data_IF_837213186321
#
_entry.id   IF_837213186321
#
_cell.length_a   1.000
_cell.length_b   1.000
_cell.length_c   1.000
_cell.angle_alpha   90.00
_cell.angle_beta   90.00
_cell.angle_gamma   90.00
#
_symmetry.space_group_name_H-M   'P 1'
#
loop_
_entity.id
_entity.type
_entity.pdbx_description
1 polymer ?
#
# COMPACT_ATOMS: atom_id res chain seq x y z
N UNK A 1 6.02 -50.02 13.35
CA UNK A 1 5.85 -48.17 13.29
C UNK A 1 5.91 -47.82 12.39
N UNK A 2 5.05 -48.07 12.40
CA UNK A 2 4.11 -48.00 10.69
C UNK A 2 4.56 -46.14 10.03
N UNK A 3 5.16 -45.30 9.53
CA UNK A 3 5.95 -43.92 10.05
C UNK A 3 5.12 -43.60 8.68
N UNK A 4 3.71 -43.40 8.23
CA UNK A 4 2.98 -43.14 7.09
C UNK A 4 3.40 -41.37 7.50
N UNK A 5 4.57 -40.97 6.52
CA UNK A 5 4.46 -39.95 6.03
C UNK A 5 3.19 -38.80 5.32
N UNK A 6 2.72 -37.94 5.69
CA UNK A 6 1.26 -37.50 4.42
C UNK A 6 1.90 -37.33 3.30
N UNK A 7 1.43 -38.46 2.19
CA UNK A 7 1.58 -38.52 0.81
C UNK A 7 0.67 -37.03 0.55
N UNK A 8 1.52 -35.97 0.11
CA UNK A 8 0.57 -34.85 -0.45
C UNK A 8 -0.17 -35.03 -1.44
N UNK A 9 -1.28 -35.71 -1.56
CA UNK A 9 -2.78 -35.87 -2.70
C UNK A 9 -2.78 -34.40 -3.01
N UNK A 10 -2.42 -34.55 -4.25
CA UNK A 10 -2.50 -33.23 -5.06
C UNK A 10 -4.40 -33.29 -5.02
N UNK A 11 -5.04 -31.83 -5.09
CA UNK A 11 -5.95 -31.68 -5.23
C UNK A 11 -6.21 -31.83 -6.53
N UNK A 12 -7.27 -32.52 -7.20
CA UNK A 12 -7.55 -33.19 -8.45
C UNK A 12 -8.17 -32.49 -9.04
N UNK A 13 -9.27 -31.80 -8.65
CA UNK A 13 -10.14 -31.22 -9.65
C UNK A 13 -9.33 -29.59 -9.74
N UNK A 14 -9.23 -29.30 -10.98
CA UNK A 14 -8.94 -28.19 -12.14
C UNK A 14 -10.33 -27.90 -11.66
N UNK A 15 -9.61 -25.84 -11.73
CA UNK A 15 -10.66 -25.30 -11.42
C UNK A 15 -10.45 -23.77 -12.03
N UNK A 16 -10.95 -22.79 -11.27
CA UNK A 16 -10.25 -21.36 -11.69
C UNK A 16 -10.29 -20.34 -10.41
N UNK A 17 -8.99 -19.99 -9.91
CA UNK A 17 -8.75 -19.14 -9.10
C UNK A 17 -9.14 -17.89 -10.03
N UNK A 18 -9.59 -17.10 -8.49
CA UNK A 18 -9.97 -15.71 -9.26
C UNK A 18 -9.80 -14.67 -7.49
N UNK A 19 -9.62 -13.57 -8.35
CA UNK A 19 -9.40 -12.30 -7.41
C UNK A 19 -10.23 -11.26 -7.79
N UNK A 20 -11.11 -10.83 -6.40
CA UNK A 20 -11.62 -9.86 -6.73
C UNK A 20 -11.34 -8.23 -5.93
N UNK A 21 -11.29 -7.41 -6.82
CA UNK A 21 -11.15 -5.95 -6.32
C UNK A 21 -12.41 -5.36 -5.72
N UNK A 22 -12.50 -4.70 -4.42
CA UNK A 22 -13.35 -4.12 -3.79
C UNK A 22 -13.22 -2.46 -4.42
N UNK A 23 -14.40 -1.69 -4.85
CA UNK A 23 -14.66 -0.15 -5.04
C UNK A 23 -14.16 0.38 -3.98
N UNK A 24 -14.34 -0.17 -3.06
CA UNK A 24 -13.70 0.92 -1.52
C UNK A 24 -13.29 -0.55 -0.59
N UNK A 25 -12.18 0.12 0.20
CA UNK A 25 -11.66 -1.03 1.23
C UNK A 25 -12.85 -1.24 2.93
N UNK A 26 -12.93 -2.53 3.04
CA UNK A 26 -13.66 -2.64 3.77
C UNK A 26 -12.91 -3.20 4.91
N UNK A 27 -12.52 -2.26 6.22
CA UNK A 27 -11.31 -2.14 6.49
C UNK A 27 -10.25 -2.42 5.96
N UNK A 28 -9.26 -3.13 6.67
CA UNK A 28 -8.18 -3.95 5.72
C UNK A 28 -8.20 -4.46 4.53
N UNK A 29 -9.50 -4.94 4.31
CA UNK A 29 -9.63 -6.13 3.35
C UNK A 29 -9.81 -5.22 1.83
N UNK A 30 -9.15 -5.41 0.87
CA UNK A 30 -9.58 -4.56 -0.24
C UNK A 30 -9.37 -5.60 -1.74
N UNK A 31 -8.64 -7.05 -1.33
CA UNK A 31 -9.36 -7.94 -2.22
C UNK A 31 -9.92 -9.30 -1.98
N UNK A 32 -10.42 -10.19 -2.37
CA UNK A 32 -10.47 -11.18 -2.37
C UNK A 32 -10.07 -12.25 -2.66
N UNK A 33 -9.27 -13.71 -2.40
CA UNK A 33 -9.31 -14.12 -3.57
C UNK A 33 -9.59 -15.48 -2.82
N UNK A 34 -10.30 -16.19 -4.42
CA UNK A 34 -11.12 -17.69 -3.95
C UNK A 34 -10.71 -18.52 -5.11
N UNK A 35 -11.04 -19.56 -4.88
CA UNK A 35 -11.42 -20.95 -5.85
C UNK A 35 -12.38 -21.50 -6.15
N UNK A 36 -12.73 -21.57 -7.32
CA UNK A 36 -13.87 -22.55 -7.70
C UNK A 36 -14.02 -23.37 -8.88
N UNK A 37 -15.14 -24.62 -8.98
CA UNK A 37 -15.17 -25.57 -10.22
C UNK A 37 -16.01 -24.43 -11.16
N UNK A 38 -16.60 -23.65 -10.96
CA UNK A 38 -18.17 -23.23 -11.73
C UNK A 38 -17.37 -21.55 -11.18
N UNK A 39 -16.86 -20.65 -11.86
CA UNK A 39 -17.02 -19.36 -10.98
C UNK A 39 -17.91 -18.38 -10.88
N UNK A 40 -18.52 -18.62 -12.52
CA UNK A 40 -19.86 -17.44 -12.52
C UNK A 40 -21.07 -17.87 -11.36
N UNK A 41 -21.19 -19.28 -11.34
CA UNK A 41 -22.41 -19.77 -10.20
C UNK A 41 -21.68 -19.46 -8.84
N UNK A 42 -20.29 -19.12 -8.85
CA UNK A 42 -19.56 -18.87 -7.14
C UNK A 42 -19.77 -17.38 -6.71
N UNK A 43 -19.64 -16.52 -7.98
CA UNK A 43 -20.03 -14.91 -8.47
C UNK A 43 -21.12 -14.36 -7.72
N UNK A 44 -22.21 -15.64 -8.30
CA UNK A 44 -23.55 -15.15 -8.01
C UNK A 44 -23.82 -15.34 -6.60
N UNK A 45 -23.33 -17.10 -5.86
CA UNK A 45 -23.47 -16.45 -4.76
C UNK A 45 -22.86 -15.56 -3.51
N UNK A 46 -21.43 -14.81 -4.44
CA UNK A 46 -20.91 -14.01 -3.26
C UNK A 46 -22.12 -12.74 -3.64
N UNK A 47 -22.55 -12.25 -4.65
CA UNK A 47 -23.47 -11.00 -5.10
C UNK A 47 -24.88 -11.34 -4.00
N UNK A 48 -25.54 -12.40 -3.64
CA UNK A 48 -26.40 -12.32 -3.07
C UNK A 48 -26.09 -12.28 -1.39
N UNK A 49 -24.76 -12.56 -1.18
CA UNK A 49 -24.17 -12.89 0.06
C UNK A 49 -25.06 -14.21 0.66
N UNK A 50 -24.58 -15.21 -0.40
CA UNK A 50 -24.26 -16.62 0.27
C UNK A 50 -23.48 -16.95 -0.09
N UNK A 51 -22.38 -16.64 -0.14
CA UNK A 51 -21.14 -16.88 -0.45
C UNK A 51 -19.93 -17.01 0.55
N UNK A 52 -19.08 -16.14 0.35
CA UNK A 52 -18.43 -16.18 1.44
C UNK A 52 -18.58 -15.14 2.44
N UNK A 53 -18.52 -15.13 3.39
CA UNK A 53 -18.24 -14.61 4.79
C UNK A 53 -18.06 -13.20 4.92
N UNK A 54 -17.08 -12.75 4.24
CA UNK A 54 -16.27 -11.42 4.23
C UNK A 54 -17.20 -10.91 2.81
N UNK A 55 -17.60 -11.14 1.89
CA UNK A 55 -18.34 -10.55 0.72
C UNK A 55 -19.60 -10.69 1.21
N UNK A 56 -20.08 -11.51 2.05
CA UNK A 56 -21.26 -11.15 2.72
C UNK A 56 -21.36 -9.99 3.86
N UNK A 57 -20.17 -9.21 4.59
CA UNK A 57 -20.23 -8.21 4.95
C UNK A 57 -20.12 -6.97 4.31
N UNK A 58 -19.58 -7.45 3.26
CA UNK A 58 -18.81 -6.36 2.34
C UNK A 58 -20.16 -5.78 1.60
N UNK A 59 -21.08 -7.03 1.30
CA UNK A 59 -22.51 -6.46 0.65
C UNK A 59 -23.21 -5.39 1.09
N UNK A 60 -22.93 -6.40 2.95
CA UNK A 60 -23.84 -5.56 4.09
C UNK A 60 -23.71 -3.84 4.18
N UNK A 61 -21.85 -3.56 4.13
CA UNK A 61 -21.82 -2.41 4.04
C UNK A 61 -21.91 -1.48 2.90
N UNK A 62 -22.46 -2.33 1.86
CA UNK A 62 -22.68 -1.17 0.67
C UNK A 62 -21.36 -1.28 -0.16
N UNK A 63 -20.79 -1.95 -0.05
CA UNK A 63 -19.13 -2.01 -1.25
C UNK A 63 -19.57 -3.12 -2.65
N UNK A 64 -19.37 -2.55 -3.31
CA UNK A 64 -19.27 -3.66 -4.64
C UNK A 64 -17.90 -3.91 -4.60
N UNK A 65 -17.98 -5.20 -5.82
CA UNK A 65 -16.71 -5.33 -6.19
C UNK A 65 -16.71 -5.78 -7.76
N UNK A 66 -15.33 -5.92 -8.52
CA UNK A 66 -14.67 -6.53 -9.79
C UNK A 66 -14.54 -7.22 -9.47
N UNK A 67 -14.47 -8.43 -10.61
CA UNK A 67 -13.54 -9.81 -10.56
C UNK A 67 -12.64 -9.17 -11.30
N UNK A 68 -11.42 -9.01 -10.98
CA UNK A 68 -10.26 -8.54 -11.52
C UNK A 68 -9.47 -9.29 -12.28
N UNK A 69 -9.38 -10.53 -11.87
CA UNK A 69 -8.10 -11.57 -12.85
C UNK A 69 -8.16 -13.06 -12.26
N UNK A 70 -8.28 -13.79 -13.16
CA UNK A 70 -8.41 -15.44 -13.16
C UNK A 70 -7.12 -16.16 -13.66
N UNK A 71 -6.88 -17.32 -12.96
CA UNK A 71 -5.84 -18.07 -13.17
C UNK A 71 -6.76 -19.75 -12.97
N UNK A 72 -6.62 -20.59 -14.22
CA UNK A 72 -6.73 -21.57 -14.12
C UNK A 72 -5.84 -22.42 -13.03
N UNK A 73 -6.18 -23.35 -12.21
CA UNK A 73 -5.35 -23.96 -11.20
C UNK A 73 -6.51 -24.86 -10.43
N UNK A 74 -5.71 -25.67 -8.77
CA UNK A 74 -6.70 -26.19 -8.21
C UNK A 74 -6.48 -25.30 -6.51
N UNK A 75 -7.03 -25.82 -5.53
CA UNK A 75 -6.90 -24.87 -4.51
C UNK A 75 -5.29 -24.96 -3.51
N UNK A 76 -4.59 -25.99 -4.51
CA UNK A 76 -3.09 -25.86 -4.30
C UNK A 76 -3.01 -24.65 -4.91
N UNK A 77 -3.06 -23.80 -5.82
CA UNK A 77 -2.74 -22.21 -6.62
C UNK A 77 -3.06 -21.39 -5.53
N UNK A 78 -4.31 -21.59 -5.29
CA UNK A 78 -5.01 -20.58 -4.27
C UNK A 78 -4.55 -20.62 -3.14
N UNK A 79 -3.79 -21.22 -2.55
CA UNK A 79 -3.43 -21.48 -1.46
C UNK A 79 -1.80 -20.93 -1.75
N UNK A 80 -1.54 -20.90 -2.50
CA UNK A 80 0.47 -20.74 -3.21
C UNK A 80 0.54 -19.20 -2.99
N UNK A 81 -0.78 -18.90 -3.90
CA UNK A 81 -1.54 -17.19 -4.01
C UNK A 81 -1.96 -16.81 -2.74
N UNK A 82 -2.73 -16.95 -1.73
CA UNK A 82 -2.39 -16.76 -0.92
C UNK A 82 -1.02 -16.43 0.29
N UNK A 83 -0.54 -17.19 0.00
CA UNK A 83 0.85 -17.58 0.96
C UNK A 83 1.74 -16.39 0.94
N UNK A 84 1.95 -16.07 -0.80
CA UNK A 84 2.89 -14.87 -0.82
C UNK A 84 2.58 -13.75 -0.72
N UNK A 85 1.24 -13.22 -0.42
CA UNK A 85 0.83 -12.30 0.17
C UNK A 85 0.67 -11.17 -1.26
N UNK A 86 0.44 -10.20 -0.97
CA UNK A 86 0.16 -8.73 -1.82
C UNK A 86 -0.94 -8.90 -2.77
N UNK A 87 -1.88 -9.48 -2.42
CA UNK A 87 -3.36 -9.10 -3.83
C UNK A 87 -3.08 -8.49 -4.56
N UNK A 88 -2.79 -7.01 -4.07
CA UNK A 88 -2.68 -5.58 -4.69
C UNK A 88 -1.68 -5.75 -6.01
N UNK A 89 -0.55 -6.45 -5.83
CA UNK A 89 0.24 -6.78 -6.70
C UNK A 89 0.32 -7.19 -7.97
N UNK A 90 -1.07 -8.49 -8.25
CA UNK A 90 -1.65 -9.10 -8.76
C UNK A 90 -3.21 -8.93 -9.40
N UNK A 91 -3.73 -7.52 -8.58
CA UNK A 91 -4.62 -7.04 -9.19
C UNK A 91 -4.34 -5.75 -10.42
N UNK A 92 -4.92 -6.27 -11.30
CA UNK A 92 -4.48 -5.17 -12.54
C UNK A 92 -5.36 -3.70 -12.28
N UNK A 93 -6.31 -3.72 -11.43
CA UNK A 93 -7.29 -2.42 -10.74
C UNK A 93 -6.53 -1.61 -10.27
N UNK A 94 -5.68 -2.02 -9.46
CA UNK A 94 -4.67 -1.27 -8.43
C UNK A 94 -3.71 -0.07 -8.58
N UNK A 95 -3.38 -0.55 -9.91
CA UNK A 95 -1.72 -0.08 -10.33
C UNK A 95 -0.77 -0.46 -9.80
N UNK A 96 0.51 -0.06 -10.63
CA UNK A 96 1.52 -0.75 -10.65
C UNK A 96 2.29 0.56 -9.53
N UNK A 97 2.04 -0.04 -8.01
CA UNK A 97 3.23 0.88 -7.32
C UNK A 97 4.54 0.30 -6.79
N UNK A 98 5.15 1.21 -7.74
CA UNK A 98 6.62 0.60 -7.40
C UNK A 98 7.05 1.12 -6.01
N UNK A 99 7.93 0.35 -5.66
CA UNK A 99 8.08 0.12 -4.13
C UNK A 99 9.33 1.22 -3.83
N UNK A 100 9.08 2.12 -2.64
CA UNK A 100 10.40 3.11 -2.60
C UNK A 100 11.71 1.94 -2.83
N UNK A 101 12.21 2.42 -3.56
CA UNK A 101 13.86 2.13 -4.08
C UNK A 101 14.69 2.01 -2.73
N UNK A 102 14.91 1.33 -1.94
CA UNK A 102 15.34 1.19 -0.79
C UNK A 102 16.80 1.72 -0.94
N UNK A 103 17.64 1.12 -1.79
CA UNK A 103 18.83 2.00 -2.58
C UNK A 103 18.72 3.03 -2.56
N UNK A 104 17.74 3.45 -3.09
CA UNK A 104 17.88 5.37 -3.49
C UNK A 104 18.67 5.40 -2.14
N UNK A 105 20.05 5.77 -2.37
CA UNK A 105 21.01 6.90 -1.90
C UNK A 105 19.87 8.32 -2.16
N UNK A 106 19.74 8.97 -0.30
CA UNK A 106 18.74 9.80 -0.95
C UNK A 106 19.41 10.91 -1.36
N UNK A 107 18.79 11.81 -2.01
CA UNK A 107 19.36 12.79 -2.93
C UNK A 107 19.93 14.04 -1.85
N UNK A 108 20.30 15.33 -2.71
CA UNK A 108 21.21 16.15 -2.08
C UNK A 108 20.32 16.94 -1.01
N UNK A 109 19.01 16.99 -1.70
CA UNK A 109 17.65 17.45 -0.57
C UNK A 109 17.30 16.47 0.33
N UNK A 110 17.33 15.36 0.97
CA UNK A 110 17.76 14.91 2.02
C UNK A 110 18.23 15.29 3.01
N UNK A 111 19.71 15.54 2.76
CA UNK A 111 20.57 15.25 3.68
C UNK A 111 20.25 16.39 3.93
N UNK A 112 20.24 17.89 3.30
CA UNK A 112 19.90 19.08 3.52
C UNK A 112 18.61 19.00 4.57
N UNK A 113 17.65 18.57 4.38
CA UNK A 113 16.58 18.67 5.00
C UNK A 113 16.57 17.83 6.23
N UNK A 114 17.64 16.69 6.56
CA UNK A 114 17.90 16.05 7.57
C UNK A 114 18.76 16.66 8.78
N UNK A 115 19.88 17.58 8.16
CA UNK A 115 21.04 18.35 8.76
C UNK A 115 20.09 19.35 9.24
N UNK A 116 18.97 20.10 8.65
CA UNK A 116 18.04 21.40 9.30
C UNK A 116 17.55 20.99 10.60
N UNK A 117 16.43 19.61 10.26
CA UNK A 117 16.13 19.06 11.48
C UNK A 117 16.93 19.17 12.69
N UNK A 118 18.35 18.14 12.78
CA UNK A 118 18.90 17.91 13.51
C UNK A 118 19.76 19.24 13.89
N UNK A 119 19.98 20.21 13.34
CA UNK A 119 20.10 21.33 13.87
C UNK A 119 19.15 22.60 14.66
N UNK A 120 17.95 22.39 14.27
CA UNK A 120 17.00 22.71 15.06
C UNK A 120 16.40 22.00 16.09
N UNK A 121 16.44 20.58 16.34
CA UNK A 121 16.25 19.79 17.15
C UNK A 121 17.29 20.31 18.53
N UNK A 122 18.92 20.65 18.01
CA UNK A 122 19.80 21.14 18.56
C UNK A 122 19.96 22.46 18.93
N UNK A 123 19.82 23.44 18.08
CA UNK A 123 19.33 24.48 18.55
C UNK A 123 18.29 24.73 20.47
N UNK A 124 17.09 23.86 19.67
CA UNK A 124 16.29 23.58 20.94
C UNK A 124 16.58 23.16 22.47
N UNK A 125 18.01 22.50 22.43
CA UNK A 125 18.04 21.53 23.76
C UNK A 125 19.66 22.58 24.20
N UNK A 126 19.99 24.18 23.02
CA UNK A 126 21.30 24.43 23.99
C UNK A 126 20.48 25.82 23.85
N UNK A 127 21.55 26.06 25.39
CA UNK A 127 21.14 27.26 26.25
C UNK A 127 22.30 28.25 26.22
N UNK A 128 23.50 27.97 25.51
CA UNK A 128 24.93 28.88 25.31
C UNK A 128 24.38 29.89 24.04
N UNK A 129 24.49 31.26 24.24
CA UNK A 129 23.84 32.01 23.60
C UNK A 129 25.38 32.06 22.56
N UNK A 130 26.34 31.57 22.44
CA UNK A 130 27.29 31.89 21.35
C UNK A 130 27.19 30.59 20.77
N UNK A 131 26.79 29.43 20.82
CA UNK A 131 26.35 27.84 20.44
C UNK A 131 25.45 28.12 19.74
N UNK A 132 24.47 28.63 20.00
CA UNK A 132 22.90 29.18 19.15
C UNK A 132 23.09 30.16 17.90
N UNK A 133 23.85 31.28 18.24
CA UNK A 133 24.44 32.11 16.88
C UNK A 133 25.10 31.51 15.58
N UNK A 134 25.83 30.31 16.46
CA UNK A 134 26.75 28.79 15.51
C UNK A 134 25.40 28.17 14.68
N UNK A 135 24.73 27.58 15.32
CA UNK A 135 23.56 27.19 14.94
C UNK A 135 22.86 27.73 13.89
N UNK A 136 21.96 28.71 14.43
CA UNK A 136 21.32 29.50 13.37
C UNK A 136 22.30 30.13 12.28
N UNK A 137 23.52 30.44 11.85
CA UNK A 137 24.01 30.69 11.07
C UNK A 137 24.31 29.14 9.80
N UNK A 138 24.28 28.41 10.45
CA UNK A 138 24.40 26.88 9.98
C UNK A 138 23.20 26.88 9.61
N UNK A 139 22.06 26.52 9.71
CA UNK A 139 20.49 26.62 9.55
C UNK A 139 20.48 27.44 8.55
N UNK A 140 20.69 28.82 8.73
CA UNK A 140 20.39 29.75 7.34
C UNK A 140 21.32 29.33 6.25
N UNK A 141 22.76 28.66 6.55
CA UNK A 141 22.99 29.01 4.92
C UNK A 141 22.93 27.48 4.40
N UNK A 142 22.04 26.33 5.02
CA UNK A 142 21.41 25.48 4.44
C UNK A 142 20.72 25.50 4.03
N UNK A 143 19.57 26.30 3.94
CA UNK A 143 18.39 26.90 3.44
C UNK A 143 18.81 27.70 2.41
N UNK A 144 19.13 28.33 2.36
CA UNK A 144 20.24 29.30 1.09
C UNK A 144 20.72 28.46 -0.10
N UNK A 145 21.32 27.52 0.60
CA UNK A 145 21.84 26.45 -0.37
C UNK A 145 21.04 25.26 -1.07
N UNK A 146 20.01 25.33 -0.29
CA UNK A 146 18.74 24.03 -0.52
C UNK A 146 18.32 24.89 -2.04
N UNK A 147 18.59 23.39 -3.14
CA UNK A 147 18.40 23.86 -4.65
C UNK A 147 16.59 23.77 -4.96
N UNK A 148 16.12 24.78 -4.56
CA UNK A 148 14.59 24.99 -5.20
C UNK A 148 13.93 24.34 -5.85
N UNK A 149 13.86 23.12 -5.60
CA UNK A 149 13.06 22.13 -6.32
C UNK A 149 11.55 22.53 -5.40
N UNK A 150 10.69 22.84 -6.41
CA UNK A 150 9.25 22.72 -5.57
C UNK A 150 9.15 21.05 -5.03
N UNK A 151 8.46 21.07 -3.73
CA UNK A 151 7.83 19.92 -3.63
C UNK A 151 6.71 19.28 -4.64
N UNK A 152 6.36 18.43 -4.99
CA UNK A 152 5.47 17.95 -5.61
C UNK A 152 4.23 17.91 -4.60
N UNK A 153 3.26 18.84 -5.27
CA UNK A 153 2.05 19.01 -4.37
C UNK A 153 1.27 19.80 -3.17
N UNK A 154 2.14 20.79 -3.24
CA UNK A 154 1.56 22.28 -2.48
C UNK A 154 1.31 23.12 -3.45
N UNK A 155 0.01 23.26 -3.44
CA UNK A 155 -0.75 24.22 -4.25
C UNK A 155 -0.73 25.66 -3.29
N UNK A 156 -0.14 26.85 -3.53
CA UNK A 156 -0.11 28.06 -2.72
C UNK A 156 -1.18 28.61 -2.53
N UNK A 157 -2.35 28.85 -1.44
CA UNK A 157 -3.11 29.57 -1.58
C UNK A 157 -3.07 30.91 -2.31
N UNK A 158 -4.22 31.32 -3.47
CA UNK A 158 -4.16 32.20 -3.83
C UNK A 158 -4.54 33.37 -2.39
N UNK A 159 -3.33 34.55 -3.09
CA UNK A 159 -4.13 35.78 -1.38
C UNK A 159 -5.14 36.14 -2.63
N UNK A 160 -6.42 35.93 -2.07
CA UNK A 160 -7.69 37.15 -2.57
C UNK A 160 -7.04 38.44 -2.26
N UNK A 161 -7.35 39.42 -2.93
CA UNK A 161 -7.40 40.86 -3.11
C UNK A 161 -8.37 41.51 -2.37
N UNK A 162 -7.95 42.34 -0.88
CA UNK A 162 -8.55 43.44 -0.68
C UNK A 162 -8.96 44.80 -1.46
N UNK A 163 -9.05 44.85 -2.19
CA UNK A 163 -9.95 46.19 -2.13
C UNK A 163 -10.84 46.89 -1.15
N UNK A 164 -9.98 47.98 -1.11
CA UNK A 164 -10.66 48.88 -0.33
C UNK A 164 -10.13 50.47 -0.83
#
# INVERSE_FOLDING_TARGET
MDSTSPVMVPDRYVGTVYLLHFDRPYRHARHYIGWAKDVTSRLALHQTGQGARLLQVVRAAGITWTLARTWKGTRLRERQIKRMGGAARRCPLCGVRPQRDRRAVPDAAWATAYRLRALTDLWWETTDPVERDRIDAEITALTESAPCTPLPGVTSPSHGELAA
#
